data_IF_966205889483
#
_entry.id   IF_966205889483
#
_cell.length_a   1.000
_cell.length_b   1.000
_cell.length_c   1.000
_cell.angle_alpha   90.00
_cell.angle_beta   90.00
_cell.angle_gamma   90.00
#
_symmetry.space_group_name_H-M   'P 1'
#
loop_
_entity.id
_entity.type
_entity.pdbx_description
1 polymer ?
#
# COMPACT_ATOMS: atom_id res chain seq x y z
N UNK A 1 -54.70 8.20 31.78
CA UNK A 1 -54.38 9.36 31.16
C UNK A 1 -53.08 9.55 31.51
N UNK A 2 -51.88 9.33 30.92
CA UNK A 2 -50.31 9.66 30.91
C UNK A 2 -49.41 8.81 30.53
N UNK A 3 -48.85 8.34 30.03
CA UNK A 3 -47.79 7.06 29.42
C UNK A 3 -47.70 7.48 27.90
N UNK A 4 -47.66 8.16 27.31
CA UNK A 4 -46.32 8.22 25.98
C UNK A 4 -45.69 9.12 25.34
N UNK A 5 -45.19 10.33 26.02
CA UNK A 5 -44.25 11.84 26.19
C UNK A 5 -42.82 11.15 25.96
N UNK A 6 -42.18 10.64 26.77
CA UNK A 6 -40.91 9.78 26.79
C UNK A 6 -40.36 9.01 25.69
N UNK A 7 -41.18 8.67 24.73
CA UNK A 7 -41.08 7.51 23.58
C UNK A 7 -40.39 8.46 22.63
N UNK A 8 -41.18 9.50 22.15
CA UNK A 8 -41.32 10.56 21.12
C UNK A 8 -40.36 11.04 20.89
N UNK A 9 -40.09 11.42 21.81
CA UNK A 9 -38.85 12.83 22.40
C UNK A 9 -37.22 12.11 22.00
N UNK A 10 -37.59 10.68 22.14
CA UNK A 10 -35.83 9.81 22.32
C UNK A 10 -35.69 9.95 21.04
N UNK A 11 -37.19 9.43 20.26
CA UNK A 11 -37.17 8.89 18.35
C UNK A 11 -36.74 9.86 17.83
N UNK A 12 -37.44 11.69 18.12
CA UNK A 12 -37.26 12.79 17.30
C UNK A 12 -35.43 13.17 17.69
N UNK A 13 -35.00 13.05 18.50
CA UNK A 13 -34.19 13.26 19.22
C UNK A 13 -33.11 12.18 18.51
N UNK A 14 -32.75 10.54 18.13
CA UNK A 14 -32.17 9.99 17.50
C UNK A 14 -32.27 10.08 16.00
N UNK A 15 -33.68 10.31 15.46
CA UNK A 15 -33.99 10.97 14.37
C UNK A 15 -32.87 12.45 13.96
N UNK A 16 -33.05 13.18 14.53
CA UNK A 16 -32.53 14.77 14.19
C UNK A 16 -31.04 14.34 14.24
N UNK A 17 -30.50 13.73 15.05
CA UNK A 17 -28.43 13.13 14.54
C UNK A 17 -28.60 12.29 14.20
N UNK A 18 -29.42 11.59 13.35
CA UNK A 18 -29.22 10.54 12.12
C UNK A 18 -29.03 11.28 11.12
N UNK A 19 -29.95 13.05 10.51
CA UNK A 19 -29.71 13.50 9.52
C UNK A 19 -29.00 14.34 9.47
N UNK A 20 -28.20 14.98 10.54
CA UNK A 20 -27.53 16.26 10.88
C UNK A 20 -26.05 15.37 10.48
N UNK A 21 -25.94 13.93 10.83
CA UNK A 21 -24.86 12.93 10.32
C UNK A 21 -24.35 13.26 8.65
N UNK A 22 -25.49 12.72 7.95
CA UNK A 22 -25.12 12.88 6.72
C UNK A 22 -24.67 14.23 5.99
N UNK A 23 -25.83 15.34 6.94
CA UNK A 23 -25.66 16.82 6.25
C UNK A 23 -24.37 16.88 6.04
N UNK A 24 -23.51 16.95 7.19
CA UNK A 24 -21.95 17.29 7.88
C UNK A 24 -20.91 16.46 6.64
N UNK A 25 -21.10 15.15 6.69
CA UNK A 25 -20.47 14.48 5.26
C UNK A 25 -21.11 15.19 3.83
N UNK A 26 -21.89 15.70 3.69
CA UNK A 26 -22.39 15.94 2.30
C UNK A 26 -21.75 17.67 1.89
N UNK A 27 -21.81 18.37 3.31
CA UNK A 27 -21.13 19.34 3.08
C UNK A 27 -19.65 19.74 3.77
N UNK A 28 -18.92 18.93 3.88
CA UNK A 28 -17.60 18.59 3.59
C UNK A 28 -17.34 18.18 2.29
N UNK A 29 -17.82 17.20 1.93
CA UNK A 29 -17.96 16.59 0.49
C UNK A 29 -17.69 18.04 -0.50
N UNK A 30 -18.53 18.46 -0.59
CA UNK A 30 -19.06 20.26 -1.34
C UNK A 30 -17.49 20.84 -1.65
N UNK A 31 -17.08 20.75 -0.62
CA UNK A 31 -15.82 21.78 0.07
C UNK A 31 -14.86 21.02 -1.18
N UNK A 32 -14.61 19.91 -0.43
CA UNK A 32 -13.03 19.37 -0.76
C UNK A 32 -13.18 18.35 -2.27
N UNK A 33 -14.30 18.68 -2.65
CA UNK A 33 -14.45 17.93 -4.36
C UNK A 33 -14.06 18.61 -5.40
N UNK A 34 -13.72 20.27 -4.98
CA UNK A 34 -13.31 21.16 -6.17
C UNK A 34 -11.74 21.03 -5.90
N UNK A 35 -10.85 19.74 -5.16
CA UNK A 35 -9.53 20.00 -5.20
C UNK A 35 -8.67 19.28 -5.97
N UNK A 36 -9.84 18.30 -6.80
CA UNK A 36 -9.26 16.79 -7.13
C UNK A 36 -8.58 15.49 -6.23
N UNK A 37 -8.70 16.54 -5.31
CA UNK A 37 -7.53 14.78 -4.41
C UNK A 37 -8.49 13.70 -4.19
N UNK A 38 -9.50 13.35 -4.93
CA UNK A 38 -10.29 12.10 -4.40
C UNK A 38 -10.93 11.65 -5.72
N UNK A 39 -9.91 11.89 -6.69
CA UNK A 39 -10.27 10.77 -7.79
C UNK A 39 -9.09 9.59 -7.56
N UNK A 40 -9.92 8.53 -8.38
CA UNK A 40 -9.30 7.21 -8.34
C UNK A 40 -7.91 6.94 -9.17
N UNK A 41 -7.23 6.43 -8.21
CA UNK A 41 -5.25 6.46 -9.08
C UNK A 41 -5.89 5.06 -10.55
N UNK A 42 -4.88 5.33 -11.15
CA UNK A 42 -4.67 4.13 -11.82
C UNK A 42 -5.17 2.71 -11.74
N UNK A 43 -4.50 2.37 -10.73
CA UNK A 43 -4.76 0.78 -10.74
C UNK A 43 -6.50 0.76 -9.85
N UNK A 44 -7.07 1.74 -8.93
CA UNK A 44 -8.30 1.11 -9.11
C UNK A 44 -8.63 1.28 -10.30
N UNK A 45 -8.37 2.35 -10.90
CA UNK A 45 -9.34 1.90 -12.27
C UNK A 45 -9.31 0.68 -13.33
N UNK A 46 -7.75 0.22 -13.37
CA UNK A 46 -7.80 -0.62 -13.66
C UNK A 46 -8.58 -2.33 -13.14
N UNK A 47 -8.52 -2.05 -11.87
CA UNK A 47 -9.83 -3.05 -10.77
C UNK A 47 -10.99 -2.58 -11.26
N UNK A 48 -11.53 -1.57 -11.27
CA UNK A 48 -12.93 -1.44 -11.59
C UNK A 48 -12.97 -2.01 -13.06
N UNK A 49 -11.94 -1.86 -14.35
CA UNK A 49 -12.16 -2.42 -15.64
C UNK A 49 -12.62 -3.85 -15.75
N UNK A 50 -11.95 -4.65 -14.51
CA UNK A 50 -12.30 -6.32 -14.62
C UNK A 50 -14.02 -6.55 -14.65
N UNK A 51 -14.14 -7.20 -15.89
CA UNK A 51 -15.14 -8.18 -14.87
C UNK A 51 -14.70 -9.49 -13.93
N UNK A 52 -16.13 -9.62 -13.38
CA UNK A 52 -16.38 -11.02 -12.32
C UNK A 52 -15.24 -12.09 -13.37
N UNK A 53 -15.44 -12.72 -14.54
CA UNK A 53 -14.48 -13.39 -15.11
C UNK A 53 -13.02 -12.93 -15.33
N UNK A 54 -12.71 -11.88 -15.85
CA UNK A 54 -11.34 -11.58 -15.73
C UNK A 54 -10.98 -11.74 -14.54
N UNK A 55 -11.63 -11.31 -13.45
CA UNK A 55 -10.95 -11.52 -12.08
C UNK A 55 -10.58 -12.54 -11.49
N UNK A 56 -11.45 -13.58 -11.80
CA UNK A 56 -11.45 -15.06 -11.52
C UNK A 56 -10.35 -15.67 -13.27
N UNK A 57 -10.01 -14.74 -14.07
CA UNK A 57 -9.05 -15.59 -14.58
C UNK A 57 -7.75 -15.55 -14.53
N UNK A 58 -7.12 -16.40 -13.83
CA UNK A 58 -5.31 -16.70 -13.44
C UNK A 58 -4.43 -16.39 -14.73
N UNK A 59 -4.88 -16.39 -16.20
CA UNK A 59 -4.16 -15.72 -16.98
C UNK A 59 -4.05 -14.83 -17.73
N UNK A 60 -5.34 -13.93 -17.18
CA UNK A 60 -5.91 -12.47 -17.80
C UNK A 60 -4.33 -11.63 -18.43
N UNK A 61 -3.52 -11.62 -17.41
CA UNK A 61 -2.30 -10.74 -18.23
C UNK A 61 -0.89 -11.44 -18.41
N UNK A 62 -1.09 -12.74 -18.28
CA UNK A 62 -0.05 -13.45 -18.68
C UNK A 62 0.55 -13.01 -20.24
N UNK A 63 -0.02 -12.82 -20.80
CA UNK A 63 0.96 -12.46 -22.29
C UNK A 63 1.23 -10.98 -22.11
N UNK A 64 0.91 -10.09 -21.15
CA UNK A 64 1.31 -8.75 -20.83
C UNK A 64 2.61 -8.89 -20.02
N UNK A 65 2.69 -9.71 -19.00
CA UNK A 65 3.61 -9.73 -18.35
C UNK A 65 5.12 -10.20 -19.40
N UNK A 66 5.97 -9.53 -18.90
CA UNK A 66 7.20 -10.13 -19.83
C UNK A 66 8.11 -10.81 -18.87
N UNK A 67 9.25 -11.03 -18.80
CA UNK A 67 10.03 -11.78 -17.80
C UNK A 67 10.85 -10.46 -17.84
N UNK A 68 11.48 -10.46 -16.64
CA UNK A 68 12.14 -8.41 -16.18
C UNK A 68 13.84 -9.23 -16.63
N UNK A 69 13.83 -7.52 -17.53
CA UNK A 69 15.54 -8.51 -17.98
C UNK A 69 16.45 -8.47 -17.03
N UNK A 70 17.57 -9.14 -16.84
CA UNK A 70 18.40 -9.16 -16.26
C UNK A 70 19.47 -7.61 -16.52
N UNK A 71 19.51 -6.97 -17.30
CA UNK A 71 20.02 -5.80 -17.54
C UNK A 71 18.91 -4.64 -18.40
N UNK A 72 19.22 -3.38 -18.30
CA UNK A 72 18.28 -2.25 -18.69
C UNK A 72 19.13 -1.28 -19.67
N UNK A 73 18.34 -1.08 -20.55
CA UNK A 73 19.05 0.16 -21.85
C UNK A 73 18.86 1.54 -21.53
N UNK A 74 17.88 1.57 -20.41
CA UNK A 74 17.71 3.18 -19.93
C UNK A 74 16.50 3.00 -18.44
N UNK A 75 16.38 4.01 -17.97
CA UNK A 75 16.29 4.17 -17.10
C UNK A 75 14.38 3.96 -16.84
N UNK A 76 13.83 4.71 -18.29
CA UNK A 76 12.44 4.51 -18.41
C UNK A 76 12.28 2.73 -18.66
N UNK A 77 12.74 1.90 -19.09
CA UNK A 77 13.01 1.03 -19.36
C UNK A 77 12.86 -0.40 -18.68
N UNK A 78 13.76 0.47 -17.67
CA UNK A 78 13.47 0.00 -16.07
C UNK A 78 12.09 -0.16 -15.18
N UNK A 79 11.77 1.53 -15.17
CA UNK A 79 11.05 1.21 -14.71
C UNK A 79 9.52 0.86 -15.34
N UNK A 80 9.00 0.77 -16.21
CA UNK A 80 8.19 -0.05 -17.33
C UNK A 80 7.98 -1.37 -17.16
N UNK A 81 9.58 -2.03 -17.13
CA UNK A 81 9.50 -3.54 -16.79
C UNK A 81 8.67 -3.77 -15.63
N UNK A 82 8.37 -3.07 -14.55
CA UNK A 82 7.90 -3.52 -13.20
C UNK A 82 6.09 -3.26 -13.33
N UNK A 83 5.73 -2.49 -14.72
CA UNK A 83 4.09 -2.14 -14.52
C UNK A 83 3.19 -3.24 -14.34
N UNK A 84 3.54 -4.20 -15.59
CA UNK A 84 2.43 -5.40 -15.68
C UNK A 84 3.00 -6.23 -14.12
N UNK A 85 3.97 -6.56 -14.00
CA UNK A 85 4.01 -7.24 -12.57
C UNK A 85 3.37 -6.78 -11.67
N UNK A 86 3.40 -5.36 -11.79
CA UNK A 86 3.15 -4.55 -10.65
C UNK A 86 1.21 -4.78 -10.64
N UNK A 87 0.35 -5.00 -11.48
CA UNK A 87 -0.71 -4.74 -12.30
C UNK A 87 -0.99 -6.38 -11.91
N UNK A 88 -0.18 -7.08 -12.19
CA UNK A 88 -0.71 -8.47 -11.89
C UNK A 88 -0.60 -9.16 -10.46
N UNK A 89 0.25 -8.48 -9.61
CA UNK A 89 0.25 -8.50 -8.33
C UNK A 89 -1.34 -8.37 -7.76
N UNK A 90 -1.46 -6.86 -7.97
CA UNK A 90 -2.80 -6.64 -7.74
C UNK A 90 -3.76 -7.48 -8.13
N UNK A 91 -3.73 -8.21 -9.43
CA UNK A 91 -4.93 -8.84 -9.56
C UNK A 91 -4.87 -10.21 -8.92
N UNK A 92 -3.47 -10.88 -8.71
CA UNK A 92 -3.56 -11.60 -7.68
C UNK A 92 -3.76 -11.71 -6.59
N UNK A 93 -3.85 -10.52 -5.91
CA UNK A 93 -4.37 -9.83 -4.59
C UNK A 93 -5.83 -10.07 -4.48
N UNK A 94 -6.94 -9.58 -5.36
CA UNK A 94 -8.11 -8.98 -5.54
C UNK A 94 -8.49 -10.58 -5.59
N UNK A 95 -8.03 -11.20 -6.61
CA UNK A 95 -8.58 -12.87 -6.86
C UNK A 95 -8.39 -13.42 -5.70
N UNK A 96 -7.11 -13.51 -4.96
CA UNK A 96 -7.33 -14.22 -3.60
C UNK A 96 -8.44 -13.69 -2.39
N UNK A 97 -8.15 -12.64 -2.40
CA UNK A 97 -9.39 -11.91 -1.64
C UNK A 97 -10.91 -12.38 -1.52
N UNK A 98 -11.24 -12.47 -3.22
CA UNK A 98 -12.61 -12.85 -3.54
C UNK A 98 -12.37 -14.65 -3.38
N UNK A 99 -11.67 -15.74 -3.38
CA UNK A 99 -11.53 -16.59 -3.63
C UNK A 99 -12.10 -16.90 -1.78
N UNK A 100 -11.00 -15.86 -1.20
CA UNK A 100 -11.58 -16.75 -0.16
C UNK A 100 -12.90 -15.42 0.98
N UNK A 101 -13.71 -15.04 0.01
CA UNK A 101 -14.87 -13.82 0.03
C UNK A 101 -15.48 -14.59 1.45
N UNK A 102 -15.60 -15.94 1.72
CA UNK A 102 -16.77 -16.45 2.91
C UNK A 102 -15.89 -16.21 4.28
N UNK A 103 -14.79 -15.55 3.96
CA UNK A 103 -14.00 -15.46 5.45
C UNK A 103 -13.95 -13.71 5.69
N UNK A 104 -14.03 -13.36 4.45
CA UNK A 104 -13.64 -11.64 4.39
C UNK A 104 -14.62 -11.03 5.65
N UNK A 105 -13.56 -9.93 6.26
CA UNK A 105 -14.16 -9.11 7.37
C UNK A 105 -14.80 -8.32 6.44
N UNK A 106 -16.01 -8.09 7.24
CA UNK A 106 -17.16 -7.37 6.70
C UNK A 106 -18.01 -6.35 7.54
N UNK A 107 -18.42 -5.43 7.38
CA UNK A 107 -19.56 -4.05 7.93
C UNK A 107 -20.65 -4.15 7.65
N UNK A 108 -21.30 -3.82 8.42
CA UNK A 108 -23.35 -3.24 8.21
C UNK A 108 -22.98 -2.09 7.42
N UNK A 109 -24.04 -1.30 7.04
CA UNK A 109 -23.85 0.04 6.72
C UNK A 109 -25.55 0.31 6.95
N UNK A 110 -25.32 1.18 8.22
CA UNK A 110 -26.67 2.09 8.72
C UNK A 110 -27.24 2.92 7.98
N UNK A 111 -26.75 4.06 7.34
CA UNK A 111 -27.31 4.91 6.52
C UNK A 111 -26.49 4.90 5.29
N UNK A 112 -26.62 5.56 4.23
CA UNK A 112 -26.34 6.04 2.91
C UNK A 112 -26.68 6.88 2.37
N UNK A 113 -26.47 7.86 1.32
CA UNK A 113 -26.52 9.08 0.88
C UNK A 113 -25.19 9.09 -0.24
N UNK A 114 -25.89 9.31 -1.35
CA UNK A 114 -25.30 10.14 -2.75
C UNK A 114 -25.35 11.49 -2.46
N UNK A 115 -23.81 11.27 -3.20
CA UNK A 115 -22.66 13.12 -2.57
C UNK A 115 -22.38 13.85 -4.32
N UNK A 116 -22.51 12.69 -4.99
CA UNK A 116 -22.50 13.52 -6.33
C UNK A 116 -23.21 13.03 -7.34
N UNK A 117 -24.47 13.60 -7.94
CA UNK A 117 -25.56 13.13 -8.92
C UNK A 117 -24.43 12.49 -10.16
N UNK A 118 -23.45 12.99 -10.44
CA UNK A 118 -22.84 13.24 -11.94
C UNK A 118 -21.93 11.52 -11.40
N UNK A 119 -21.47 11.05 -10.39
CA UNK A 119 -20.22 10.27 -10.19
C UNK A 119 -20.82 8.96 -9.16
N UNK A 120 -20.75 7.86 -9.34
CA UNK A 120 -21.27 6.82 -8.54
C UNK A 120 -20.37 6.89 -7.14
N UNK A 121 -20.56 8.45 -6.51
CA UNK A 121 -19.57 8.46 -4.98
C UNK A 121 -20.67 8.51 -4.23
N UNK A 122 -20.86 7.70 -3.32
CA UNK A 122 -22.08 7.46 -1.84
C UNK A 122 -21.03 7.63 -0.81
N UNK A 123 -21.68 8.27 0.34
CA UNK A 123 -21.38 8.56 1.50
C UNK A 123 -22.11 7.26 2.40
N UNK A 124 -21.34 6.52 3.22
CA UNK A 124 -21.70 5.39 3.82
C UNK A 124 -21.73 5.44 5.50
N UNK A 125 -22.73 5.49 6.54
CA UNK A 125 -22.43 5.58 8.13
C UNK A 125 -22.52 3.80 8.07
N UNK A 126 -21.21 3.38 8.47
CA UNK A 126 -21.21 1.83 9.02
C UNK A 126 -21.66 1.45 10.33
N UNK A 127 -21.96 0.22 11.21
CA UNK A 127 -22.32 -0.16 12.00
C UNK A 127 -20.53 0.01 12.78
N UNK A 128 -21.30 0.05 14.47
CA UNK A 128 -19.77 -0.16 14.94
C UNK A 128 -19.40 -1.79 15.32
N UNK A 129 -17.90 -2.00 14.71
CA UNK A 129 -16.97 -2.98 14.58
C UNK A 129 -17.01 -3.56 16.13
N UNK A 130 -17.65 -5.16 15.95
CA UNK A 130 -17.92 -6.11 16.80
C UNK A 130 -16.30 -6.52 17.43
N UNK A 131 -16.21 -6.54 18.79
CA UNK A 131 -15.01 -6.51 19.36
C UNK A 131 -14.37 -7.73 19.80
N UNK A 132 -15.30 -9.26 19.35
CA UNK A 132 -15.28 -10.34 19.27
C UNK A 132 -14.50 -10.85 18.27
N UNK A 133 -13.16 -10.97 18.55
CA UNK A 133 -12.00 -11.83 17.19
C UNK A 133 -12.75 -13.20 16.28
N UNK A 134 -13.74 -13.71 17.43
CA UNK A 134 -14.36 -14.77 16.26
C UNK A 134 -15.73 -13.69 14.97
N UNK A 135 -15.69 -12.85 15.81
CA UNK A 135 -16.86 -11.76 14.33
C UNK A 135 -15.51 -11.19 13.53
N UNK A 136 -16.43 -11.74 11.79
CA UNK A 136 -16.32 -11.20 11.06
C UNK A 136 -16.70 -9.79 10.81
N UNK A 137 -17.45 -9.26 11.65
CA UNK A 137 -18.33 -7.60 11.34
C UNK A 137 -17.19 -7.27 12.17
N UNK A 138 -15.57 -7.01 12.09
CA UNK A 138 -14.87 -6.49 12.61
C UNK A 138 -14.33 -5.52 12.05
N UNK A 139 -14.95 -5.01 10.72
CA UNK A 139 -14.03 -3.97 9.48
C UNK A 139 -14.26 -2.81 10.06
N UNK A 140 -12.80 -2.49 10.04
CA UNK A 140 -13.06 -0.55 9.94
C UNK A 140 -12.85 0.14 8.61
N UNK A 141 -13.71 0.71 7.54
CA UNK A 141 -13.02 1.31 5.99
C UNK A 141 -12.10 2.24 6.68
N UNK A 142 -11.01 1.98 5.78
CA UNK A 142 -9.35 3.05 5.64
C UNK A 142 -9.63 3.18 3.95
N UNK A 143 -9.06 4.40 3.77
CA UNK A 143 -8.57 5.07 2.80
C UNK A 143 -7.75 4.47 1.87
N UNK A 144 -7.98 3.85 0.45
CA UNK A 144 -7.57 3.01 -0.30
C UNK A 144 -7.78 1.51 -0.42
N UNK A 145 -9.13 1.14 0.71
CA UNK A 145 -9.52 -0.43 0.68
C UNK A 145 -10.43 -0.23 -0.43
N UNK A 146 -10.00 -0.95 -1.06
CA UNK A 146 -10.96 -1.90 -2.04
C UNK A 146 -12.21 -2.87 -1.39
N UNK A 147 -12.90 -2.68 -1.76
CA UNK A 147 -14.44 -3.08 -0.94
C UNK A 147 -15.16 -3.71 -2.11
N UNK A 148 -15.92 -4.98 -1.32
CA UNK A 148 -17.23 -5.22 -2.27
C UNK A 148 -18.47 -4.85 -1.74
N UNK A 149 -19.24 -3.83 -2.18
CA UNK A 149 -21.14 -3.57 -1.64
C UNK A 149 -21.78 -4.61 -1.90
N UNK A 150 -22.30 -5.11 -0.95
CA UNK A 150 -22.82 -6.67 -1.45
C UNK A 150 -24.22 -6.45 -0.25
N UNK A 151 -25.31 -6.79 -0.70
CA UNK A 151 -26.74 -7.06 0.17
C UNK A 151 -27.35 -8.22 0.97
N UNK A 152 -25.92 -8.67 0.76
CA UNK A 152 -25.86 -10.44 1.93
C UNK A 152 -24.59 -10.20 2.67
N UNK A 153 -24.31 -10.87 3.74
CA UNK A 153 -23.26 -10.88 4.46
C UNK A 153 -22.52 -12.30 3.64
N UNK A 154 -21.30 -12.37 3.52
CA UNK A 154 -20.15 -12.89 2.84
C UNK A 154 -20.63 -14.53 2.97
N UNK A 155 -20.65 -15.31 2.95
CA UNK A 155 -20.89 -16.67 3.06
C UNK A 155 -20.46 -17.60 1.47
N UNK A 156 -20.90 -17.39 0.34
CA UNK A 156 -20.05 -18.16 -0.36
C UNK A 156 -19.83 -17.15 -1.58
N UNK A 157 -18.34 -17.14 -2.72
CA UNK A 157 -18.19 -16.50 -3.79
C UNK A 157 -19.28 -16.51 -4.76
N UNK A 158 -20.18 -17.74 -5.03
CA UNK A 158 -21.67 -17.69 -6.03
C UNK A 158 -22.10 -16.72 -5.64
N UNK A 159 -22.41 -15.86 -4.34
CA UNK A 159 -23.20 -14.93 -4.35
C UNK A 159 -22.70 -13.39 -5.10
N UNK A 160 -21.78 -13.79 -5.25
CA UNK A 160 -21.35 -12.55 -6.23
C UNK A 160 -22.00 -12.83 -7.87
N UNK A 161 -21.96 -14.16 -8.23
CA UNK A 161 -21.79 -14.65 -9.35
C UNK A 161 -23.73 -14.70 -10.21
N UNK A 162 -24.45 -15.35 -8.64
CA UNK A 162 -26.07 -15.80 -9.03
C UNK A 162 -26.17 -14.82 -9.47
N UNK A 163 -26.48 -13.93 -8.92
CA UNK A 163 -27.27 -12.69 -9.76
C UNK A 163 -26.12 -11.40 -10.61
N UNK A 164 -26.65 -11.70 -11.70
CA UNK A 164 -26.08 -10.50 -12.52
C UNK A 164 -26.11 -8.98 -12.22
N UNK A 165 -26.63 -8.78 -10.65
CA UNK A 165 -26.63 -7.58 -10.37
C UNK A 165 -26.02 -6.88 -9.01
N UNK A 166 -25.21 -7.45 -8.25
CA UNK A 166 -24.87 -7.83 -6.85
C UNK A 166 -23.45 -7.68 -6.63
N UNK A 167 -22.55 -7.41 -7.20
CA UNK A 167 -21.51 -7.24 -7.18
C UNK A 167 -20.44 -5.73 -7.79
N UNK A 168 -20.60 -4.71 -6.69
CA UNK A 168 -20.09 -3.56 -7.62
C UNK A 168 -19.09 -3.16 -6.26
N UNK A 169 -17.90 -3.40 -6.99
CA UNK A 169 -16.32 -2.40 -6.24
C UNK A 169 -16.60 -1.18 -5.73
N UNK A 170 -15.83 -0.99 -5.05
CA UNK A 170 -15.56 0.48 -4.39
C UNK A 170 -14.25 0.78 -4.13
N UNK A 171 -13.44 1.97 -3.87
CA UNK A 171 -12.45 2.28 -3.70
C UNK A 171 -13.19 3.36 -1.92
N UNK A 172 -12.57 3.16 -1.48
CA UNK A 172 -12.63 3.79 -0.18
C UNK A 172 -11.93 5.55 0.24
N UNK A 173 -12.55 6.61 -0.69
CA UNK A 173 -11.78 7.78 -0.88
C UNK A 173 -11.77 8.68 0.03
N UNK A 174 -12.10 8.73 1.38
CA UNK A 174 -12.32 9.21 2.99
C UNK A 174 -12.82 8.85 4.01
N UNK A 175 -12.28 8.40 5.31
CA UNK A 175 -12.76 8.25 6.47
C UNK A 175 -12.65 9.30 7.13
N UNK A 176 -13.14 9.08 8.59
CA UNK A 176 -13.03 9.82 10.03
C UNK A 176 -12.16 10.05 10.95
N UNK A 177 -10.84 9.87 10.15
CA UNK A 177 -9.80 10.17 11.26
C UNK A 177 -9.19 11.22 11.43
N UNK A 178 -9.22 12.01 10.34
CA UNK A 178 -8.55 13.64 10.56
C UNK A 178 -9.78 14.17 9.48
N UNK A 179 -9.63 15.82 9.78
CA UNK A 179 -10.02 17.13 9.15
C UNK A 179 -11.89 17.14 9.57
N UNK A 180 -11.89 17.30 10.41
CA UNK A 180 -13.24 17.18 11.13
C UNK A 180 -14.37 16.64 9.91
N UNK A 181 -13.68 15.52 9.67
CA UNK A 181 -15.04 14.46 8.74
C UNK A 181 -15.49 13.32 9.79
N UNK A 182 -16.60 12.97 9.87
CA UNK A 182 -18.03 12.07 11.02
C UNK A 182 -16.73 10.66 10.96
N UNK A 183 -16.47 10.38 12.36
CA UNK A 183 -15.48 9.27 12.08
C UNK A 183 -16.62 7.90 12.29
N UNK A 184 -17.76 7.89 11.92
CA UNK A 184 -18.46 6.35 11.53
C UNK A 184 -19.36 6.86 9.82
N UNK A 185 -18.28 7.52 9.01
CA UNK A 185 -18.97 7.84 7.70
C UNK A 185 -17.81 7.13 7.22
N UNK A 186 -17.67 6.64 5.86
CA UNK A 186 -16.68 7.06 4.93
C UNK A 186 -17.34 7.48 3.66
N UNK A 187 -16.50 7.93 2.73
CA UNK A 187 -16.52 8.18 1.35
C UNK A 187 -15.96 7.37 0.33
N UNK A 188 -17.23 6.18 -0.41
CA UNK A 188 -16.61 5.28 -1.49
C UNK A 188 -16.95 6.15 -3.18
N UNK A 189 -16.08 5.45 -3.77
CA UNK A 189 -16.62 5.26 -5.23
C UNK A 189 -17.04 4.23 -6.01
N UNK A 190 -17.85 3.91 -6.19
CA UNK A 190 -18.12 2.86 -7.35
C UNK A 190 -17.39 2.58 -8.30
N UNK A 191 -17.36 1.31 -9.10
CA UNK A 191 -17.05 1.17 -10.28
C UNK A 191 -18.51 1.21 -11.39
N UNK A 192 -19.54 1.36 -10.40
CA UNK A 192 -20.85 1.76 -11.30
C UNK A 192 -21.69 2.41 -10.25
N UNK A 193 -22.63 2.64 -11.04
CA UNK A 193 -23.94 3.58 -10.93
C UNK A 193 -24.91 2.26 -10.31
N UNK A 194 -24.78 2.25 -8.66
CA UNK A 194 -26.04 1.23 -7.95
C UNK A 194 -27.16 2.21 -7.38
N UNK A 195 -28.57 1.82 -7.89
CA UNK A 195 -29.72 2.27 -6.99
C UNK A 195 -29.84 1.41 -5.96
N UNK A 196 -29.08 2.28 -5.25
CA UNK A 196 -29.39 2.36 -3.05
C UNK A 196 -30.73 2.44 -3.01
N UNK A 197 -31.58 2.03 -2.74
CA UNK A 197 -32.87 2.34 -2.37
C UNK A 197 -32.60 2.81 -0.80
N UNK A 198 -32.54 4.13 -0.33
CA UNK A 198 -32.74 4.27 1.23
C UNK A 198 -34.05 5.56 1.56
N UNK A 199 -34.35 4.99 2.94
CA UNK A 199 -35.24 5.78 3.22
C UNK A 199 -34.87 7.71 2.93
N UNK A 200 -36.02 8.42 2.58
CA UNK A 200 -35.36 9.97 1.93
C UNK A 200 -35.08 10.58 3.28
N UNK A 201 -35.61 10.52 3.96
CA UNK A 201 -35.11 11.14 5.43
C UNK A 201 -34.39 10.96 5.93
N UNK A 202 -34.41 9.22 6.55
CA UNK A 202 -33.14 8.71 7.76
C UNK A 202 -31.93 8.56 6.59
N UNK A 203 -32.30 8.31 5.85
CA UNK A 203 -31.01 7.73 5.04
C UNK A 203 -30.66 6.12 5.10
N UNK A 204 -31.59 5.58 6.05
CA UNK A 204 -31.44 3.82 5.99
C UNK A 204 -32.01 3.31 4.93
N UNK A 205 -30.67 2.56 4.85
CA UNK A 205 -31.26 1.31 3.37
C UNK A 205 -32.24 0.65 3.50
N UNK A 206 -33.48 0.74 2.75
CA UNK A 206 -34.51 -0.40 2.63
C UNK A 206 -34.24 -1.41 2.74
N UNK A 207 -33.07 -2.32 2.17
CA UNK A 207 -32.07 -3.90 2.33
C UNK A 207 -31.13 -3.46 2.96
N UNK A 208 -30.86 -4.64 3.76
CA UNK A 208 -29.42 -4.83 4.62
C UNK A 208 -28.06 -4.53 2.88
N UNK A 209 -26.98 -3.75 3.40
CA UNK A 209 -26.08 -3.63 2.95
C UNK A 209 -24.96 -3.91 3.32
N UNK A 210 -23.83 -4.44 2.66
CA UNK A 210 -22.26 -5.10 3.99
C UNK A 210 -21.37 -4.35 2.88
N UNK A 211 -20.45 -3.50 3.47
CA UNK A 211 -18.90 -3.49 2.94
C UNK A 211 -17.98 -4.60 3.11
N UNK A 212 -17.91 -5.24 2.17
CA UNK A 212 -16.78 -6.97 2.61
C UNK A 212 -15.53 -6.09 2.60
N UNK A 213 -14.06 -5.94 2.97
CA UNK A 213 -13.41 -5.45 2.73
C UNK A 213 -12.61 -6.82 1.69
N UNK A 214 -11.73 -5.93 0.41
CA UNK A 214 -11.07 -6.67 -0.03
C UNK A 214 -9.52 -6.65 -0.04
N UNK A 215 -8.89 -5.55 -0.15
CA UNK A 215 -7.57 -5.14 -0.34
C UNK A 215 -7.30 -3.78 -0.13
N UNK A 216 -5.95 -3.46 0.43
CA UNK A 216 -5.75 -1.81 0.78
C UNK A 216 -4.60 -1.55 -0.31
N UNK A 217 -5.27 -0.93 -1.32
CA UNK A 217 -4.16 -0.38 -2.32
C UNK A 217 -3.00 0.64 -1.95
N UNK A 218 -2.95 1.04 -0.49
CA UNK A 218 -1.87 2.15 -0.28
C UNK A 218 -0.60 1.96 -1.15
N UNK A 219 0.04 0.79 -0.31
CA UNK A 219 1.42 0.27 -1.17
C UNK A 219 1.37 0.33 -3.01
N UNK A 220 0.63 -0.48 -3.19
CA UNK A 220 0.37 -0.41 -4.80
C UNK A 220 0.18 0.65 -5.37
N UNK A 221 -0.51 1.84 -4.87
CA UNK A 221 -0.69 2.70 -5.03
C UNK A 221 0.83 4.03 -4.85
N UNK A 222 1.66 3.59 -3.71
CA UNK A 222 2.99 4.35 -3.77
C UNK A 222 4.26 3.80 -4.42
N UNK A 223 3.72 2.63 -4.97
CA UNK A 223 4.57 2.00 -5.83
C UNK A 223 4.67 2.09 -7.47
N UNK A 224 3.08 2.47 -7.54
CA UNK A 224 3.24 3.12 -9.22
C UNK A 224 3.19 4.32 -9.33
N UNK A 225 3.08 4.85 -8.03
CA UNK A 225 3.38 6.52 -8.39
C UNK A 225 5.40 6.58 -8.35
N UNK A 226 5.98 5.61 -8.00
CA UNK A 226 7.17 5.94 -7.82
C UNK A 226 7.65 5.26 -9.37
N UNK A 227 7.22 4.49 -9.57
CA UNK A 227 7.36 3.69 -11.43
C UNK A 227 6.88 4.61 -12.13
N UNK A 228 5.88 5.63 -11.99
CA UNK A 228 5.22 6.55 -13.28
C UNK A 228 6.14 8.53 -12.94
N UNK A 229 6.29 8.54 -11.56
CA UNK A 229 6.79 9.45 -11.52
C UNK A 229 8.81 9.77 -11.92
N UNK A 230 8.86 8.23 -12.21
CA UNK A 230 10.32 8.49 -13.14
C UNK A 230 10.40 8.34 -14.47
N UNK A 231 9.07 8.31 -14.99
CA UNK A 231 8.54 7.88 -16.31
C UNK A 231 8.05 9.78 -16.69
N UNK A 232 7.50 10.48 -16.04
CA UNK A 232 7.13 11.71 -16.20
C UNK A 232 7.74 12.76 -15.85
N UNK A 233 9.07 12.40 -15.04
CA UNK A 233 9.61 14.15 -14.98
C UNK A 233 10.63 13.84 -16.29
N UNK A 234 9.96 15.41 -16.86
CA UNK A 234 10.71 16.21 -17.94
C UNK A 234 11.97 16.64 -17.61
N UNK A 235 12.02 16.55 -16.51
CA UNK A 235 13.60 16.33 -15.33
C UNK A 235 14.23 14.94 -15.41
N UNK A 236 14.28 14.08 -15.80
CA UNK A 236 15.66 12.67 -16.16
C UNK A 236 16.52 13.40 -14.47
N UNK A 237 17.43 15.35 -14.99
CA UNK A 237 18.22 15.87 -14.47
C UNK A 237 17.84 16.17 -12.73
N UNK A 238 16.26 16.59 -12.60
CA UNK A 238 16.00 16.66 -11.11
C UNK A 238 15.46 15.39 -10.20
N UNK A 239 15.31 14.29 -10.83
CA UNK A 239 15.52 13.09 -10.04
C UNK A 239 16.15 12.68 -9.70
N UNK A 240 17.49 12.62 -11.00
CA UNK A 240 19.08 12.69 -10.49
C UNK A 240 19.66 13.46 -9.36
N UNK A 241 19.30 14.81 -9.47
CA UNK A 241 19.92 16.04 -8.84
C UNK A 241 18.96 15.95 -7.16
N UNK A 242 18.08 14.75 -7.10
CA UNK A 242 17.64 14.53 -5.68
C UNK A 242 18.37 14.08 -4.94
N UNK A 243 19.28 13.66 -4.01
CA UNK A 243 20.36 13.35 -3.39
C UNK A 243 19.05 11.50 -2.84
N UNK A 244 18.52 11.31 -2.91
CA UNK A 244 18.13 9.94 -3.03
C UNK A 244 17.97 9.17 -4.07
N UNK A 245 18.19 9.81 -5.59
CA UNK A 245 18.42 8.46 -6.61
C UNK A 245 19.56 7.96 -6.99
N UNK A 246 20.44 7.90 -5.73
CA UNK A 246 21.68 7.48 -6.27
C UNK A 246 21.92 5.50 -5.88
N UNK A 247 20.56 5.02 -5.31
CA UNK A 247 20.84 3.47 -5.20
C UNK A 247 19.83 2.71 -6.71
N UNK A 248 19.03 3.48 -7.18
CA UNK A 248 18.47 3.33 -8.15
C UNK A 248 18.69 3.18 -9.41
N UNK A 249 19.52 4.53 -9.68
CA UNK A 249 20.59 4.84 -10.64
C UNK A 249 21.63 3.75 -10.71
N UNK A 250 22.39 3.25 -10.01
CA UNK A 250 23.40 2.15 -9.87
C UNK A 250 22.26 1.05 -10.19
N UNK A 251 21.46 0.46 -9.74
CA UNK A 251 20.54 -0.83 -9.53
C UNK A 251 20.43 -0.84 -11.65
N UNK A 252 19.94 0.56 -11.88
CA UNK A 252 19.79 0.11 -13.73
C UNK A 252 20.95 0.13 -14.26
N UNK A 253 21.82 0.87 -14.13
CA UNK A 253 23.17 0.82 -14.66
C UNK A 253 23.90 -0.39 -14.66
N UNK A 254 23.35 -1.18 -13.31
CA UNK A 254 24.15 -2.22 -13.72
C UNK A 254 24.97 -3.38 -14.80
N UNK A 255 26.01 -3.45 -15.14
CA UNK A 255 26.18 -4.18 -16.09
C UNK A 255 26.79 -5.68 -15.79
N UNK A 256 26.13 -7.03 -16.09
CA UNK A 256 27.09 -7.92 -15.25
C UNK A 256 28.19 -8.57 -16.19
N UNK A 257 29.21 -8.04 -15.77
CA UNK A 257 30.44 -8.74 -16.08
C UNK A 257 30.13 -10.25 -16.67
N UNK A 258 30.57 -10.39 -18.15
CA UNK A 258 30.84 -11.69 -18.49
C UNK A 258 31.79 -12.67 -17.53
N UNK A 259 31.75 -13.54 -17.13
CA UNK A 259 32.51 -14.05 -16.63
C UNK A 259 33.44 -15.01 -17.54
N UNK A 260 34.12 -14.35 -17.95
CA UNK A 260 35.84 -14.88 -18.37
C UNK A 260 36.30 -15.49 -17.16
N UNK A 261 36.92 -16.83 -17.86
CA UNK A 261 37.93 -17.72 -16.94
C UNK A 261 39.05 -16.68 -16.55
N UNK A 262 38.32 -15.83 -16.04
CA UNK A 262 39.79 -15.58 -14.91
C UNK A 262 39.64 -16.74 -13.25
N UNK A 263 40.36 -18.00 -13.53
CA UNK A 263 41.04 -18.44 -12.84
C UNK A 263 41.76 -17.71 -11.86
N UNK A 264 41.52 -17.57 -10.64
CA UNK A 264 42.49 -16.82 -9.67
C UNK A 264 41.78 -15.34 -9.40
N UNK A 265 40.70 -15.25 -8.75
CA UNK A 265 39.86 -14.28 -7.84
C UNK A 265 38.69 -14.44 -7.07
N UNK A 266 39.16 -15.91 -6.61
CA UNK A 266 38.20 -16.07 -5.10
C UNK A 266 38.57 -15.11 -4.14
N UNK A 267 38.03 -14.08 -3.75
CA UNK A 267 38.73 -13.57 -2.60
C UNK A 267 40.11 -12.98 -2.46
N UNK A 268 40.12 -11.86 -2.94
CA UNK A 268 40.95 -11.51 -2.10
C UNK A 268 40.57 -10.50 -1.49
N UNK A 269 41.01 -10.68 -0.07
CA UNK A 269 40.54 -9.51 0.98
C UNK A 269 40.30 -8.42 0.33
N UNK A 270 40.14 -7.30 0.41
CA UNK A 270 40.22 -5.60 -0.25
C UNK A 270 40.78 -5.24 1.38
N UNK A 271 42.31 -5.35 0.97
CA UNK A 271 43.33 -5.28 2.37
C UNK A 271 43.42 -5.78 3.29
N UNK A 272 44.03 -6.25 3.93
CA UNK A 272 44.40 -6.74 5.42
C UNK A 272 43.45 -6.06 6.27
N UNK A 273 42.79 -7.14 7.06
CA UNK A 273 42.55 -6.08 8.32
C UNK A 273 42.92 -5.29 8.89
N UNK A 274 42.63 -3.36 8.70
CA UNK A 274 43.31 -2.70 9.38
C UNK A 274 42.46 -2.81 11.24
N UNK A 275 43.12 -3.30 11.98
CA UNK A 275 42.67 -3.76 13.32
C UNK A 275 42.58 -2.42 13.75
N UNK A 276 42.91 -1.45 13.31
CA UNK A 276 42.89 0.68 13.53
C UNK A 276 41.66 1.18 13.35
N UNK A 277 40.91 0.32 12.20
CA UNK A 277 39.33 0.61 12.32
C UNK A 277 38.55 0.53 13.10
N UNK A 278 38.87 -1.21 13.72
CA UNK A 278 37.72 -1.82 14.59
C UNK A 278 37.93 -1.24 15.98
N UNK A 279 39.05 -0.44 16.39
CA UNK A 279 39.29 -0.58 17.83
C UNK A 279 39.18 1.57 17.26
N UNK A 280 38.89 2.14 16.49
CA UNK A 280 38.66 3.67 16.29
C UNK A 280 37.57 3.51 15.96
N UNK A 281 36.54 2.45 15.50
CA UNK A 281 35.02 2.91 15.54
C UNK A 281 34.51 1.97 16.55
N UNK A 282 35.41 1.28 17.94
CA UNK A 282 34.79 1.09 18.58
C UNK A 282 33.70 -0.52 18.89
N UNK A 283 34.41 -1.30 17.50
CA UNK A 283 33.09 -1.79 16.84
C UNK A 283 33.06 -3.57 17.67
N UNK A 284 34.32 -3.38 18.67
CA UNK A 284 34.46 -4.59 19.63
C UNK A 284 33.18 -4.71 20.36
N UNK A 285 32.34 -3.79 21.21
CA UNK A 285 31.51 -3.38 21.69
C UNK A 285 29.97 -4.43 21.48
N UNK A 286 29.94 -4.89 20.13
CA UNK A 286 28.61 -5.15 19.70
C UNK A 286 28.67 -6.47 18.72
N UNK A 287 29.98 -7.42 20.00
CA UNK A 287 29.92 -8.83 19.95
C UNK A 287 29.81 -9.52 18.65
N UNK A 288 30.00 -8.58 17.83
CA UNK A 288 29.80 -9.51 16.24
C UNK A 288 31.42 -10.12 16.08
N UNK A 289 31.14 -11.21 14.88
CA UNK A 289 32.13 -12.41 14.17
C UNK A 289 32.62 -11.52 13.19
N UNK A 290 33.77 -11.47 12.98
CA UNK A 290 34.96 -11.60 12.03
C UNK A 290 33.98 -11.18 11.04
N UNK A 291 32.82 -12.19 10.37
CA UNK A 291 32.29 -12.06 9.18
C UNK A 291 31.59 -10.75 9.18
N UNK A 292 30.82 -10.33 10.02
CA UNK A 292 30.03 -8.95 10.36
C UNK A 292 30.87 -7.73 10.32
N UNK A 293 32.55 -8.24 10.90
CA UNK A 293 32.89 -6.86 11.40
C UNK A 293 33.33 -6.23 9.91
N UNK A 294 33.77 -7.50 9.04
CA UNK A 294 34.48 -7.22 7.85
C UNK A 294 33.69 -6.55 6.53
N UNK A 295 32.24 -7.07 7.06
CA UNK A 295 30.90 -6.31 6.56
C UNK A 295 30.56 -5.04 6.82
N UNK A 296 30.58 -4.76 8.24
CA UNK A 296 30.58 -3.10 8.48
C UNK A 296 31.29 -2.16 7.92
N UNK A 297 33.25 -2.83 8.32
CA UNK A 297 33.80 -1.51 8.15
C UNK A 297 33.98 -1.98 6.38
N UNK A 298 33.65 -2.60 5.48
CA UNK A 298 33.76 -2.77 3.81
C UNK A 298 32.59 -1.73 3.58
N UNK A 299 31.36 -1.87 4.18
CA UNK A 299 30.60 -0.57 4.18
C UNK A 299 30.56 0.53 4.67
N UNK A 300 31.55 1.05 5.91
CA UNK A 300 31.98 2.21 5.83
C UNK A 300 33.15 2.70 5.34
N UNK A 301 34.12 1.80 4.72
CA UNK A 301 35.11 2.62 3.74
C UNK A 301 34.51 3.30 2.64
N UNK A 302 33.58 2.37 1.78
CA UNK A 302 32.45 3.23 0.69
C UNK A 302 32.05 4.34 1.04
N UNK A 303 31.59 4.56 2.34
CA UNK A 303 31.17 6.05 3.03
C UNK A 303 32.56 7.18 3.12
N UNK A 304 33.40 6.84 2.56
CA UNK A 304 34.53 7.55 2.42
C UNK A 304 35.06 8.02 0.97
N UNK A 305 34.23 7.35 0.16
CA UNK A 305 34.42 7.34 -1.40
C UNK A 305 33.78 8.59 -2.09
N UNK A 306 33.55 9.29 -2.88
CA UNK A 306 32.71 10.38 -3.10
C UNK A 306 31.61 10.08 -4.32
N UNK A 307 31.81 9.02 -4.44
CA UNK A 307 30.33 8.01 -5.56
C UNK A 307 29.63 7.51 -4.68
N UNK A 308 28.35 7.35 -5.07
CA UNK A 308 27.20 6.26 -4.84
C UNK A 308 27.77 5.54 -4.61
N UNK A 309 27.35 4.05 -4.22
CA UNK A 309 27.78 2.79 -3.78
C UNK A 309 26.80 1.94 -3.70
N UNK A 310 26.30 0.47 -3.38
CA UNK A 310 25.26 -0.08 -3.59
C UNK A 310 26.35 -1.42 -3.11
N UNK A 311 26.53 -1.88 -1.40
CA UNK A 311 26.47 -3.07 -1.04
C UNK A 311 25.47 -4.13 -0.93
N UNK A 312 25.61 -5.26 -1.30
CA UNK A 312 24.55 -6.57 -0.89
C UNK A 312 25.74 -6.86 0.61
N UNK A 313 24.42 -6.85 1.60
CA UNK A 313 25.09 -7.88 2.86
C UNK A 313 23.92 -9.26 2.27
N UNK A 314 24.86 -10.43 2.66
CA UNK A 314 23.85 -11.49 2.50
C UNK A 314 24.64 -12.50 3.48
N UNK A 315 23.34 -13.28 3.73
CA UNK A 315 23.91 -14.25 5.07
C UNK A 315 22.96 -15.39 5.56
N UNK A 316 23.10 -16.75 5.24
CA UNK A 316 22.24 -17.70 5.78
C UNK A 316 21.21 -17.52 7.17
N UNK A 317 20.20 -17.96 7.20
CA UNK A 317 18.88 -17.64 8.34
C UNK A 317 20.30 -17.77 9.76
N UNK A 318 20.00 -17.21 10.58
CA UNK A 318 20.66 -17.18 12.00
C UNK A 318 21.83 -16.82 12.25
N UNK A 319 22.64 -16.22 10.92
CA UNK A 319 24.10 -15.36 11.26
C UNK A 319 24.20 -13.30 11.28
N UNK A 320 23.11 -13.44 12.27
CA UNK A 320 22.95 -12.11 13.12
C UNK A 320 22.85 -10.83 11.69
N UNK A 321 22.64 -11.24 10.94
CA UNK A 321 22.23 -9.94 9.78
C UNK A 321 21.65 -8.66 10.18
N UNK A 322 20.48 -8.45 11.67
CA UNK A 322 20.08 -7.48 11.88
C UNK A 322 21.20 -7.10 12.98
N UNK A 323 21.96 -7.70 13.44
CA UNK A 323 22.86 -6.80 14.90
C UNK A 323 24.30 -6.29 13.72
N UNK A 324 24.49 -6.77 12.15
CA UNK A 324 25.06 -6.32 11.39
C UNK A 324 24.88 -4.92 10.84
N UNK A 325 23.39 -5.17 10.22
CA UNK A 325 22.55 -3.28 10.21
C UNK A 325 22.50 -2.62 10.94
N UNK A 326 22.05 -3.21 12.29
CA UNK A 326 22.38 -2.10 13.14
C UNK A 326 23.33 -1.56 13.52
N UNK A 327 24.31 -2.05 13.48
CA UNK A 327 25.66 -1.59 13.43
C UNK A 327 26.39 -0.11 12.90
N UNK A 328 26.06 -1.13 11.09
CA UNK A 328 26.31 -0.18 10.27
C UNK A 328 25.92 1.07 10.43
N UNK A 329 24.10 0.85 10.70
CA UNK A 329 22.91 2.24 11.18
C UNK A 329 23.29 3.27 12.22
N UNK A 330 23.95 2.79 13.38
CA UNK A 330 24.41 3.13 14.51
C UNK A 330 25.67 4.26 13.92
N UNK A 331 26.36 3.77 13.24
CA UNK A 331 27.45 4.29 13.10
C UNK A 331 27.54 5.28 11.91
N UNK A 332 26.91 4.85 11.07
CA UNK A 332 26.38 6.27 10.17
C UNK A 332 25.27 7.08 10.37
N UNK A 333 24.84 7.21 12.08
CA UNK A 333 23.82 8.17 12.17
C UNK A 333 24.88 8.98 12.71
N UNK A 334 25.78 8.10 13.72
CA UNK A 334 27.16 9.20 14.49
C UNK A 334 27.98 9.79 13.69
N UNK A 335 28.51 9.60 12.79
CA UNK A 335 29.32 10.28 11.44
C UNK A 335 28.74 11.35 10.89
N UNK A 336 27.36 11.57 10.52
CA UNK A 336 26.74 12.38 10.34
C UNK A 336 26.44 13.88 11.51
N UNK A 337 26.05 13.39 12.35
CA UNK A 337 26.08 14.08 13.54
C UNK A 337 27.19 15.06 13.27
N UNK A 338 28.52 14.44 13.26
CA UNK A 338 29.51 14.84 13.32
C UNK A 338 30.93 16.17 12.27
N UNK A 339 30.00 15.47 11.00
CA UNK A 339 30.46 16.06 9.69
C UNK A 339 29.69 17.32 8.62
N UNK A 340 30.07 18.45 8.86
CA UNK A 340 29.09 19.16 7.66
C UNK A 340 29.01 18.83 6.14
N UNK A 341 29.83 17.56 6.33
CA UNK A 341 29.01 16.62 5.08
C UNK A 341 27.52 15.75 5.46
N UNK A 342 26.87 16.19 4.87
CA UNK A 342 25.60 14.96 4.93
C UNK A 342 25.62 14.09 4.20
N UNK A 343 25.82 12.90 4.47
CA UNK A 343 26.22 11.36 3.83
C UNK A 343 24.44 10.70 3.98
N UNK A 344 23.66 10.67 3.20
CA UNK A 344 22.52 10.09 3.21
C UNK A 344 22.72 8.54 3.48
N UNK A 345 23.27 7.88 4.37
CA UNK A 345 23.39 6.55 4.22
C UNK A 345 21.57 5.51 4.22
N UNK A 346 21.07 4.94 3.12
CA UNK A 346 20.05 4.43 2.99
C UNK A 346 20.06 2.96 3.42
N UNK A 347 19.47 2.00 4.35
CA UNK A 347 19.84 0.98 4.96
C UNK A 347 18.27 0.07 4.00
N UNK A 348 18.47 -0.98 3.41
CA UNK A 348 17.14 -1.83 2.87
C UNK A 348 17.20 -2.94 3.33
N UNK A 349 16.21 -3.89 3.64
CA UNK A 349 15.72 -4.88 4.22
C UNK A 349 15.08 -5.39 2.81
N UNK A 350 15.78 -6.75 2.26
CA UNK A 350 14.90 -7.50 1.63
C UNK A 350 15.00 -8.88 2.55
N UNK A 351 13.67 -9.33 2.35
CA UNK A 351 13.47 -10.98 2.79
C UNK A 351 12.89 -11.65 1.38
N UNK A 352 14.15 -13.06 0.90
CA UNK A 352 13.58 -13.53 0.14
C UNK A 352 12.57 -14.44 0.30
N UNK A 353 11.48 -14.54 0.04
CA UNK A 353 10.35 -15.34 -0.53
C UNK A 353 10.85 -16.78 -1.07
N UNK A 354 10.69 -17.99 -0.11
CA UNK A 354 10.75 -19.40 -0.61
C UNK A 354 9.93 -19.55 -2.05
N UNK A 355 10.43 -20.46 -3.11
CA UNK A 355 10.46 -20.35 -4.48
C UNK A 355 9.25 -21.55 -3.98
#
# INVERSE_FOLDING_TARGET
>A
MNGNGYDKRSWKKKRRRQTEGFEAVAMYWARAKKDGKFGLSYLDNQVFSWSVSDIFDRDLLRKKVKRIPDTFTSFESYLDSFTWPLIEEVHADVFSSLDGYSEANFIEVTQVGNLDASKPILGFRVAEPVKDEKSRETYVPVENDIIVLSSHKPRHVSDLTQNKSSFVLGSVIKTGEEDGFPPDWCVVHLSSAILVEADCHTKIPKRPLFLVFLINMKTYNRIWRCLHLGQNCSNLFELQNKKSSGPVTKAWEFKPKPAEAESSQCSQPSQCFDGRLIEWLGLEKFGLNDSQLNAVSDCVSLMDSNSSSIKLLWGPPGTGQEDTCLCTYEYCCVRDCGSDRQSNCEVFRWHRLPE
#
